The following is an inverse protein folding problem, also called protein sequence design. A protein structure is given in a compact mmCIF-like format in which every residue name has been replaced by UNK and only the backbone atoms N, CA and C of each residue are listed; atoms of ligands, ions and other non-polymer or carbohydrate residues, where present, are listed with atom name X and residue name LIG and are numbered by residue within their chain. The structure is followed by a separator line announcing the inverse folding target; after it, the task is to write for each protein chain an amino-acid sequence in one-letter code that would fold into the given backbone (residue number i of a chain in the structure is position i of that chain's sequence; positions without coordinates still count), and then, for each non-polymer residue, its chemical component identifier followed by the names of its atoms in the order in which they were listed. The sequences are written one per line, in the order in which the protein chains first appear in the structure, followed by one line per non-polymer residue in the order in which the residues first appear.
data_IF_049011379095
#
_entry.id   IF_049011379095
#
_cell.length_a   1.000
_cell.length_b   1.000
_cell.length_c   1.000
_cell.angle_alpha   90.00
_cell.angle_beta   90.00
_cell.angle_gamma   90.00
#
_symmetry.space_group_name_H-M   'P 1'
#
loop_
_entity.id
_entity.type
_entity.pdbx_description
1 polymer ?
#
# COMPACT_ATOMS: atom_id res chain seq x y z
N UNK A 1 -20.57 -2.45 -5.25
CA UNK A 1 -19.32 -2.30 -3.83
C UNK A 1 -18.75 -1.29 -3.45
N UNK A 2 -18.94 -0.18 -4.29
CA UNK A 2 -17.96 1.24 -3.92
C UNK A 2 -19.92 1.95 -4.06
N UNK A 3 -20.55 1.84 -4.59
CA UNK A 3 -22.01 2.58 -4.21
C UNK A 3 -22.65 1.91 -2.79
N UNK A 4 -22.14 1.44 -2.46
CA UNK A 4 -22.98 0.98 -1.03
C UNK A 4 -22.19 1.73 -0.29
N UNK A 5 -21.01 1.78 -0.09
CA UNK A 5 -20.13 2.51 0.72
C UNK A 5 -20.33 4.08 0.67
N UNK A 6 -20.63 4.19 -0.47
CA UNK A 6 -20.82 5.72 -1.20
C UNK A 6 -21.77 6.72 -0.56
N UNK A 7 -23.10 5.63 -0.47
CA UNK A 7 -24.04 5.24 0.17
C UNK A 7 -24.30 6.78 1.10
N UNK A 8 -25.29 7.12 1.40
CA UNK A 8 -25.46 8.43 2.56
C UNK A 8 -25.51 7.70 3.90
N UNK A 9 -25.15 8.18 4.92
CA UNK A 9 -25.38 7.49 6.32
C UNK A 9 -26.38 7.25 6.89
N UNK A 10 -27.51 7.98 6.10
CA UNK A 10 -28.86 7.82 7.06
C UNK A 10 -29.83 8.56 5.42
N UNK A 11 -30.93 8.43 5.19
CA UNK A 11 -31.92 8.83 3.67
C UNK A 11 -31.88 10.72 4.09
N UNK A 12 -31.20 11.61 3.55
CA UNK A 12 -31.40 12.88 3.72
C UNK A 12 -29.67 13.73 4.17
N UNK A 13 -28.72 12.27 4.25
CA UNK A 13 -27.43 13.26 4.88
C UNK A 13 -26.23 13.37 3.61
N UNK A 14 -26.37 14.71 3.33
CA UNK A 14 -25.65 15.27 2.25
C UNK A 14 -24.11 15.33 2.25
N UNK A 15 -23.42 15.35 3.87
CA UNK A 15 -22.30 15.74 4.12
C UNK A 15 -21.40 14.74 4.17
N UNK A 16 -21.85 13.37 4.98
CA UNK A 16 -21.27 12.25 4.76
C UNK A 16 -22.12 10.68 4.39
N UNK A 17 -21.56 10.04 3.58
CA UNK A 17 -21.09 9.15 3.28
C UNK A 17 -20.68 7.60 4.47
N UNK A 18 -21.30 6.60 4.43
CA UNK A 18 -20.75 5.39 5.10
C UNK A 18 -19.07 5.18 4.87
N UNK A 19 -18.55 5.60 3.60
CA UNK A 19 -17.19 5.10 3.61
C UNK A 19 -16.37 6.89 4.05
N UNK A 20 -16.91 7.85 3.84
CA UNK A 20 -16.39 9.22 4.45
C UNK A 20 -16.38 9.16 5.81
N UNK A 21 -17.12 8.89 6.33
CA UNK A 21 -17.28 9.13 8.17
C UNK A 21 -16.87 7.69 8.41
N UNK A 22 -16.15 6.78 7.84
CA UNK A 22 -15.22 5.25 8.41
C UNK A 22 -14.12 5.92 7.79
N UNK A 23 -13.63 6.38 6.94
CA UNK A 23 -12.12 7.46 6.57
C UNK A 23 -12.03 8.25 7.70
N UNK A 24 -13.03 9.34 7.80
CA UNK A 24 -12.99 10.26 9.09
C UNK A 24 -12.54 9.74 10.80
N UNK A 25 -12.90 8.45 11.11
CA UNK A 25 -12.82 7.98 11.90
C UNK A 25 -11.38 7.12 12.30
N UNK A 26 -10.91 6.80 11.06
CA UNK A 26 -9.79 6.13 11.31
C UNK A 26 -8.83 7.28 11.19
N UNK A 27 -8.63 8.61 10.16
CA UNK A 27 -7.81 9.59 10.47
C UNK A 27 -8.03 9.94 12.24
N UNK A 28 -9.09 10.18 12.59
CA UNK A 28 -9.53 10.96 14.12
C UNK A 28 -8.36 9.96 15.18
N UNK A 29 -8.62 8.56 14.85
CA UNK A 29 -7.52 7.62 15.47
C UNK A 29 -6.34 7.54 15.36
N UNK A 30 -5.71 7.64 14.25
CA UNK A 30 -4.74 8.22 13.78
C UNK A 30 -3.63 9.60 14.37
N UNK A 31 -4.10 10.72 14.20
CA UNK A 31 -3.83 11.56 14.07
C UNK A 31 -3.79 12.48 15.54
N UNK A 32 -4.74 11.93 16.28
CA UNK A 32 -5.22 11.79 17.83
C UNK A 32 -3.93 10.56 18.98
N UNK A 33 -3.86 9.72 18.15
CA UNK A 33 -3.51 8.45 18.69
C UNK A 33 -4.73 7.72 19.74
N UNK A 34 -5.94 8.23 19.32
CA UNK A 34 -7.14 7.52 20.17
C UNK A 34 -7.07 6.07 20.61
N UNK A 35 -7.43 5.69 21.83
CA UNK A 35 -7.51 4.45 21.96
C UNK A 35 -8.68 3.50 21.25
N UNK A 36 -8.52 2.64 20.65
CA UNK A 36 -9.71 2.06 20.25
C UNK A 36 -10.60 1.40 20.71
N UNK A 37 -10.66 1.25 22.38
CA UNK A 37 -12.08 0.66 22.76
C UNK A 37 -12.51 2.00 22.61
N UNK A 38 -11.96 3.05 23.30
CA UNK A 38 -12.84 4.53 23.22
C UNK A 38 -13.47 5.15 22.74
N UNK A 39 -12.57 4.97 21.31
CA UNK A 39 -13.22 5.16 19.86
C UNK A 39 -14.35 4.07 19.48
N UNK A 40 -14.28 3.01 19.68
CA UNK A 40 -15.35 2.38 19.36
C UNK A 40 -16.70 3.09 20.48
N UNK A 41 -16.29 3.29 21.51
CA UNK A 41 -17.37 3.71 22.67
C UNK A 41 -18.11 4.78 22.33
N UNK A 42 -17.16 5.65 21.69
CA UNK A 42 -17.51 6.88 20.76
C UNK A 42 -18.59 6.80 19.73
N UNK A 43 -18.39 6.26 18.72
CA UNK A 43 -18.63 5.92 17.66
C UNK A 43 -20.38 5.07 17.60
N UNK A 44 -20.50 4.33 18.81
CA UNK A 44 -21.92 3.72 19.34
C UNK A 44 -22.62 4.63 20.06
N UNK A 45 -22.22 5.44 20.89
CA UNK A 45 -22.64 6.59 20.90
C UNK A 45 -23.31 7.81 20.27
N UNK A 46 -22.55 7.96 19.48
CA UNK A 46 -22.66 8.62 18.39
C UNK A 46 -23.72 8.26 17.13
N UNK A 47 -23.77 7.01 17.07
CA UNK A 47 -25.08 6.00 16.21
C UNK A 47 -26.05 6.20 17.44
N UNK A 48 -26.27 6.30 18.45
CA UNK A 48 -27.35 6.60 19.42
C UNK A 48 -28.41 7.37 19.60
N UNK A 49 -27.72 8.41 19.02
CA UNK A 49 -27.74 10.33 19.02
C UNK A 49 -28.52 10.51 17.47
N UNK A 50 -27.89 9.68 16.35
CA UNK A 50 -28.60 9.84 15.11
C UNK A 50 -30.04 9.42 14.77
N UNK A 51 -30.36 9.57 13.56
CA UNK A 51 -31.72 8.68 13.32
C UNK A 51 -31.80 7.94 13.71
N UNK A 52 -32.56 6.82 13.63
CA UNK A 52 -32.81 5.28 13.88
C UNK A 52 -32.58 4.62 12.31
N UNK A 53 -32.84 5.13 11.29
CA UNK A 53 -32.70 4.48 10.44
C UNK A 53 -30.74 4.67 9.96
N UNK A 54 -30.05 5.55 10.53
CA UNK A 54 -28.69 5.79 10.48
C UNK A 54 -28.00 4.35 10.25
N UNK A 55 -26.91 4.40 9.26
CA UNK A 55 -26.26 3.13 8.76
C UNK A 55 -24.39 3.45 9.23
N UNK A 56 -24.46 4.53 10.12
CA UNK A 56 -22.99 4.61 11.05
C UNK A 56 -22.56 3.06 11.29
N UNK A 57 -21.20 2.93 11.11
CA UNK A 57 -20.44 1.89 11.78
C UNK A 57 -20.45 1.57 13.32
N UNK A 58 -20.09 0.79 13.66
CA UNK A 58 -20.15 0.87 15.43
C UNK A 58 -18.66 0.13 15.44
N UNK A 59 -17.93 -0.02 15.02
CA UNK A 59 -16.92 0.33 15.40
C UNK A 59 -15.42 0.44 14.53
N UNK A 60 -14.26 0.45 14.90
CA UNK A 60 -12.90 0.63 14.09
C UNK A 60 -12.64 -0.48 13.30
N UNK A 61 -13.08 -1.55 13.79
CA UNK A 61 -12.79 -3.09 12.98
C UNK A 61 -13.83 -2.69 11.46
N UNK A 62 -14.74 -2.36 11.84
CA UNK A 62 -16.28 -2.33 10.66
C UNK A 62 -16.00 -1.55 9.62
N UNK A 63 -15.21 -0.49 10.25
CA UNK A 63 -14.59 1.09 9.34
C UNK A 63 -13.08 0.37 9.02
N UNK A 64 -12.18 -0.53 9.06
CA UNK A 64 -11.10 -0.62 7.94
C UNK A 64 -11.78 -1.42 7.46
N UNK A 65 -12.44 -2.42 7.74
CA UNK A 65 -13.06 -3.63 6.82
C UNK A 65 -13.38 -2.88 5.19
N UNK A 66 -14.53 -1.58 5.57
CA UNK A 66 -14.81 -0.89 4.37
C UNK A 66 -13.72 -0.07 3.92
N UNK A 67 -13.19 0.44 4.85
CA UNK A 67 -12.15 0.81 3.64
C UNK A 67 -11.16 0.16 2.97
N UNK A 68 -10.66 -0.86 3.65
CA UNK A 68 -9.89 -2.29 3.09
C UNK A 68 -10.85 -2.77 1.31
N UNK A 69 -12.43 -1.91 1.41
CA UNK A 69 -12.94 -2.34 -0.35
C UNK A 69 -12.42 -1.84 -0.64
N UNK A 70 -11.64 -1.03 -0.76
CA UNK A 70 -11.32 0.53 -1.79
C UNK A 70 -10.03 -0.10 -2.55
N UNK A 71 -9.63 -1.45 -2.06
CA UNK A 71 -8.04 -1.94 -2.83
C UNK A 71 -7.08 -1.11 -2.11
N UNK A 72 -6.95 -0.79 -1.30
CA UNK A 72 -5.68 0.03 -0.17
C UNK A 72 -5.41 -1.38 0.57
N UNK A 73 -5.89 -2.39 0.84
CA UNK A 73 -5.58 -3.47 1.80
C UNK A 73 -4.36 -3.32 1.55
N UNK A 74 -3.45 -4.25 2.46
CA UNK A 74 -2.38 -4.61 2.64
C UNK A 74 -2.24 -5.84 2.69
N UNK A 75 -1.29 -7.24 2.05
CA UNK A 75 -1.56 -8.24 2.23
C UNK A 75 0.01 -9.02 3.82
N UNK A 76 -0.41 -9.66 4.35
CA UNK A 76 1.37 -9.77 5.32
C UNK A 76 1.65 -10.93 4.50
N UNK A 77 2.87 -11.81 4.25
CA UNK A 77 3.84 -12.04 3.68
C UNK A 77 4.57 -12.65 4.73
N UNK A 78 5.18 -13.79 4.37
CA UNK A 78 5.42 -14.59 5.94
C UNK A 78 7.37 -14.80 4.89
N UNK A 79 8.36 -14.02 5.55
CA UNK A 79 9.65 -14.41 5.12
C UNK A 79 10.97 -15.18 5.70
N UNK A 80 11.37 -15.97 4.96
CA UNK A 80 12.61 -16.22 5.66
C UNK A 80 13.32 -15.60 7.07
N UNK A 81 13.40 -16.05 8.26
CA UNK A 81 13.92 -14.79 8.71
C UNK A 81 15.84 -14.40 8.37
N UNK A 82 16.37 -15.46 7.44
CA UNK A 82 17.45 -14.77 6.75
C UNK A 82 17.07 -13.74 5.59
N UNK A 83 16.31 -13.81 4.87
CA UNK A 83 15.34 -12.63 4.23
C UNK A 83 15.66 -14.04 2.42
N UNK A 84 16.20 -14.79 2.55
CA UNK A 84 16.78 -15.61 1.30
C UNK A 84 15.24 -15.57 0.51
N UNK A 85 13.71 -15.76 1.49
CA UNK A 85 12.38 -15.93 0.26
C UNK A 85 11.48 -15.69 0.72
N UNK A 86 10.52 -15.43 0.54
CA UNK A 86 9.26 -15.44 0.67
C UNK A 86 8.39 -16.05 0.18
N UNK A 87 7.58 -16.95 1.58
CA UNK A 87 6.18 -17.61 1.64
C UNK A 87 5.16 -17.54 0.93
N UNK A 88 4.78 -16.81 -0.26
CA UNK A 88 4.14 -16.71 -1.24
C UNK A 88 3.75 -17.88 -2.41
N UNK A 89 2.64 -17.82 -3.11
CA UNK A 89 2.10 -18.26 -4.16
C UNK A 89 2.83 -19.60 -3.94
N UNK A 90 3.19 -20.38 -4.83
CA UNK A 90 4.15 -21.65 -5.15
C UNK A 90 4.71 -22.00 -3.68
N UNK A 91 5.11 -21.32 -2.76
CA UNK A 91 5.69 -21.35 -1.60
C UNK A 91 5.19 -21.39 -0.09
N UNK A 92 3.87 -20.91 -0.37
CA UNK A 92 2.92 -20.59 0.53
C UNK A 92 2.58 -21.92 1.69
N UNK A 93 2.92 -22.84 1.22
CA UNK A 93 2.60 -24.48 2.10
C UNK A 93 4.38 -24.67 2.75
N UNK A 94 4.95 -24.03 2.50
CA UNK A 94 6.81 -24.57 2.92
C UNK A 94 6.68 -24.00 4.52
N UNK A 95 7.10 -25.11 5.11
CA UNK A 95 7.17 -24.55 6.59
C UNK A 95 8.80 -24.25 7.15
N UNK A 96 9.76 -24.99 5.99
CA UNK A 96 11.34 -24.46 6.29
C UNK A 96 11.21 -23.92 4.82
N UNK A 97 12.81 -22.56 4.59
CA UNK A 97 13.43 -21.61 4.05
C UNK A 97 13.88 -22.99 2.66
N UNK A 98 13.71 -23.04 1.56
CA UNK A 98 14.33 -23.58 0.71
C UNK A 98 15.66 -23.36 0.25
N UNK A 99 16.25 -22.54 0.85
CA UNK A 99 17.78 -22.12 0.55
C UNK A 99 18.43 -22.46 2.09
N UNK A 100 17.96 -22.04 2.96
CA UNK A 100 18.79 -21.88 4.20
C UNK A 100 17.76 -23.31 5.30
N UNK A 101 17.13 -23.77 5.04
CA UNK A 101 16.05 -24.26 5.92
C UNK A 101 15.94 -24.29 7.18
N UNK A 102 15.91 -22.86 7.34
CA UNK A 102 15.27 -22.50 8.64
C UNK A 102 13.77 -22.70 8.76
N UNK A 103 13.69 -22.57 9.84
CA UNK A 103 12.08 -22.71 9.94
C UNK A 103 11.58 -21.24 9.68
N UNK A 104 9.93 -21.44 9.65
CA UNK A 104 9.43 -20.30 8.94
C UNK A 104 8.56 -19.66 10.41
N UNK A 105 8.13 -20.50 11.25
CA UNK A 105 7.66 -20.44 12.69
C UNK A 105 8.90 -20.92 13.93
N UNK A 106 7.64 -20.12 15.15
CA UNK A 106 8.58 -20.04 16.41
C UNK A 106 7.08 -20.46 16.96
N UNK A 107 7.11 -21.35 17.83
CA UNK A 107 5.90 -21.82 19.01
C UNK A 107 5.97 -21.11 20.54
N UNK A 108 4.98 -20.50 20.50
CA UNK A 108 5.28 -20.41 22.51
C UNK A 108 3.48 -20.43 22.71
N UNK A 109 3.50 -20.49 24.52
CA UNK A 109 2.34 -20.56 25.09
C UNK A 109 2.21 -19.41 25.65
N UNK A 110 0.56 -19.05 25.76
CA UNK A 110 -0.10 -17.58 25.95
C UNK A 110 -1.12 -18.05 26.76
N UNK A 111 -1.49 -17.69 27.42
CA UNK A 111 -2.41 -17.46 28.57
C UNK A 111 -3.10 -18.85 28.45
N UNK A 112 -1.79 -20.27 28.51
CA UNK A 112 -2.24 -21.46 28.05
C UNK A 112 -2.72 -22.24 27.10
N UNK A 113 -3.04 -21.32 26.00
CA UNK A 113 -2.43 -21.93 24.25
C UNK A 113 -1.53 -21.97 23.98
N UNK A 114 -1.75 -22.67 22.91
CA UNK A 114 0.00 -23.19 22.02
C UNK A 114 -0.62 -21.79 21.01
N UNK A 115 0.87 -21.68 20.37
CA UNK A 115 0.53 -20.28 19.47
C UNK A 115 1.31 -20.52 18.68
N UNK A 116 1.26 -20.84 17.22
CA UNK A 116 2.44 -20.84 15.90
C UNK A 116 2.08 -19.42 15.04
N UNK A 117 3.70 -18.79 15.42
CA UNK A 117 3.64 -17.10 14.72
C UNK A 117 4.49 -17.68 13.62
N UNK A 118 4.75 -16.67 12.79
CA UNK A 118 6.02 -16.74 11.57
C UNK A 118 6.74 -15.83 12.40
N UNK A 119 7.93 -16.20 11.98
CA UNK A 119 9.43 -15.36 12.56
C UNK A 119 9.58 -14.40 11.97
N UNK A 120 9.33 -13.95 10.72
CA UNK A 120 9.59 -12.98 10.32
C UNK A 120 8.49 -12.73 9.01
N UNK A 121 7.82 -11.69 9.31
CA UNK A 121 7.01 -11.46 7.80
C UNK A 121 7.08 -9.71 7.80
N UNK A 122 6.48 -9.38 6.47
CA UNK A 122 6.61 -8.41 5.48
C UNK A 122 4.92 -8.06 5.22
N UNK A 123 4.88 -6.39 4.94
CA UNK A 123 3.61 -5.97 4.40
C UNK A 123 3.90 -6.22 3.22
N UNK A 124 2.90 -6.53 2.12
CA UNK A 124 2.76 -5.94 0.41
C UNK A 124 1.87 -5.45 0.55
N UNK A 125 1.96 -4.75 -0.38
CA UNK A 125 0.59 -3.74 -1.09
C UNK A 125 0.57 -4.27 -2.24
N UNK A 126 -0.61 -4.89 -2.96
CA UNK A 126 -0.64 -5.12 -4.25
C UNK A 126 -0.90 -4.41 -5.57
N UNK A 127 0.25 -4.48 -6.13
CA UNK A 127 0.19 -3.15 -7.32
C UNK A 127 -0.78 -3.42 -8.38
N UNK A 128 -1.14 -4.29 -8.74
CA UNK A 128 -2.36 -4.60 -9.64
C UNK A 128 -3.66 -3.72 -9.26
N UNK A 129 -4.16 -3.76 -8.15
CA UNK A 129 -5.35 -3.48 -7.75
C UNK A 129 -5.28 -1.68 -8.13
N UNK A 130 -3.98 -1.10 -7.34
CA UNK A 130 -3.53 0.15 -7.01
C UNK A 130 -3.36 0.52 -8.27
N UNK A 131 -2.50 -0.24 -9.34
CA UNK A 131 -2.72 0.58 -10.86
C UNK A 131 -4.13 1.01 -11.55
N UNK A 132 -5.05 -0.18 -11.71
CA UNK A 132 -6.14 -0.12 -12.12
C UNK A 132 -6.81 1.04 -11.22
N UNK A 133 -6.51 1.43 -10.54
CA UNK A 133 -7.56 2.00 -9.26
C UNK A 133 -6.55 4.09 -10.03
N UNK A 134 -5.48 4.07 -10.02
CA UNK A 134 -4.91 5.19 -10.72
C UNK A 134 -5.53 5.31 -12.21
N UNK A 135 -5.26 4.36 -12.86
CA UNK A 135 -5.83 4.46 -14.37
C UNK A 135 -7.62 5.18 -14.48
N UNK A 136 -8.07 4.53 -13.22
CA UNK A 136 -9.78 4.85 -12.78
C UNK A 136 -9.91 6.56 -12.61
N UNK A 137 -9.22 6.91 -12.46
CA UNK A 137 -9.34 8.35 -12.51
C UNK A 137 -8.92 9.42 -13.71
N UNK A 138 -9.87 10.33 -14.51
CA UNK A 138 -9.11 10.92 -15.34
C UNK A 138 -7.99 11.27 -15.44
N UNK A 139 -7.72 12.20 -14.48
CA UNK A 139 -7.20 13.34 -14.02
C UNK A 139 -5.57 12.33 -13.94
N UNK A 140 -5.93 11.56 -13.39
CA UNK A 140 -4.31 10.34 -12.84
C UNK A 140 -3.99 9.80 -13.91
N UNK A 141 -4.96 9.20 -14.45
CA UNK A 141 -4.73 8.23 -16.14
C UNK A 141 -4.22 9.26 -17.03
N UNK A 142 -4.90 10.86 -17.02
CA UNK A 142 -3.80 11.68 -18.25
C UNK A 142 -2.31 11.81 -18.01
N UNK A 143 -2.09 12.05 -16.54
CA UNK A 143 -0.63 11.85 -15.46
C UNK A 143 0.15 10.76 -15.57
N UNK A 144 -0.43 9.36 -15.96
CA UNK A 144 0.19 8.14 -15.98
C UNK A 144 0.30 7.96 -17.31
N UNK A 145 -0.59 8.94 -18.33
CA UNK A 145 0.06 8.20 -20.05
C UNK A 145 0.96 9.14 -20.50
N UNK A 146 1.69 10.10 -19.35
CA UNK A 146 2.18 11.92 -20.10
C UNK A 146 3.68 11.42 -20.47
N UNK A 147 4.05 10.31 -19.99
CA UNK A 147 5.58 9.72 -20.42
C UNK A 147 5.64 9.44 -22.13
N UNK A 148 3.97 8.78 -22.27
CA UNK A 148 4.58 9.08 -23.93
C UNK A 148 3.59 9.87 -25.10
N UNK A 149 2.80 11.48 -24.51
CA UNK A 149 2.33 12.47 -24.94
C UNK A 149 3.23 13.38 -24.88
N UNK A 150 4.19 14.16 -24.06
CA UNK A 150 5.05 14.73 -23.80
C UNK A 150 6.25 14.67 -24.73
N UNK A 151 6.44 15.74 -25.26
CA UNK A 151 7.63 16.56 -26.20
C UNK A 151 8.67 16.51 -25.09
N UNK A 152 10.11 15.41 -25.96
CA UNK A 152 11.47 15.30 -24.90
C UNK A 152 12.31 16.47 -24.64
N UNK A 153 12.92 17.11 -24.28
CA UNK A 153 13.67 18.49 -25.09
C UNK A 153 15.04 17.68 -24.77
N UNK A 154 15.97 17.88 -25.59
CA UNK A 154 17.40 17.14 -25.99
C UNK A 154 17.87 17.70 -24.75
N UNK A 155 18.27 18.47 -24.42
CA UNK A 155 18.95 19.40 -23.26
C UNK A 155 19.05 19.31 -21.34
N UNK A 156 17.61 18.74 -21.56
CA UNK A 156 16.71 18.75 -20.15
C UNK A 156 16.29 17.60 -19.81
N UNK A 157 16.59 17.33 -18.43
CA UNK A 157 16.16 15.84 -17.85
C UNK A 157 14.63 16.44 -16.98
N UNK A 158 13.01 16.42 -17.61
CA UNK A 158 12.02 16.94 -17.17
C UNK A 158 11.20 15.94 -16.16
N UNK A 159 11.47 14.92 -16.22
CA UNK A 159 10.97 13.52 -16.21
C UNK A 159 11.77 11.98 -16.23
N UNK A 160 11.84 11.17 -15.33
CA UNK A 160 12.39 10.11 -15.02
C UNK A 160 12.23 9.32 -16.45
N UNK A 161 11.46 9.47 -17.30
CA UNK A 161 11.20 9.33 -18.83
C UNK A 161 12.13 9.26 -19.77
N UNK A 162 12.93 10.50 -19.61
CA UNK A 162 13.91 11.33 -20.27
C UNK A 162 15.04 10.49 -20.37
N UNK A 163 15.13 10.19 -19.34
CA UNK A 163 16.23 9.49 -18.78
C UNK A 163 17.26 7.61 -19.76
N UNK A 164 18.20 8.30 -19.88
CA UNK A 164 18.94 7.11 -20.75
C UNK A 164 18.30 5.77 -20.42
N UNK A 165 18.14 4.74 -19.50
CA UNK A 165 17.86 3.56 -18.73
C UNK A 165 16.01 3.23 -19.27
N UNK A 166 15.00 4.53 -19.44
CA UNK A 166 14.29 4.51 -20.04
C UNK A 166 14.06 4.16 -21.43
N UNK A 167 14.86 5.21 -22.31
CA UNK A 167 15.37 5.09 -23.73
C UNK A 167 15.50 3.58 -23.93
N UNK A 168 16.46 3.41 -23.39
CA UNK A 168 17.00 1.78 -23.68
C UNK A 168 15.91 0.78 -23.53
N UNK A 169 15.08 0.93 -22.17
CA UNK A 169 13.93 -0.32 -22.22
C UNK A 169 13.33 0.16 -23.55
N UNK A 170 12.56 1.09 -23.97
CA UNK A 170 12.28 1.34 -25.23
C UNK A 170 12.37 1.15 -26.34
N UNK A 171 13.38 0.94 -26.56
CA UNK A 171 14.09 0.68 -27.54
C UNK A 171 14.62 -0.91 -27.73
N UNK A 172 14.73 -1.42 -26.72
CA UNK A 172 14.77 -3.33 -26.42
C UNK A 172 13.35 -3.55 -26.59
N UNK A 173 12.09 -2.86 -26.08
CA UNK A 173 11.22 -3.74 -26.10
C UNK A 173 10.14 -2.09 -26.98
N UNK A 174 9.88 -2.40 -28.26
CA UNK A 174 9.13 -1.66 -29.44
C UNK A 174 7.57 -1.64 -28.59
N UNK A 175 6.89 -3.17 -28.62
CA UNK A 175 5.71 -3.57 -28.20
C UNK A 175 5.30 -3.15 -27.30
N UNK A 176 6.26 -3.20 -26.56
CA UNK A 176 5.51 -2.54 -25.04
C UNK A 176 5.80 -1.24 -24.91
N UNK A 177 6.57 -0.73 -25.32
CA UNK A 177 6.84 0.98 -25.73
C UNK A 177 5.87 1.70 -26.20
N UNK A 178 4.37 0.77 -27.37
CA UNK A 178 3.70 1.73 -28.08
C UNK A 178 2.32 1.77 -27.34
N UNK A 179 2.54 1.23 -26.51
CA UNK A 179 0.96 0.90 -25.51
C UNK A 179 1.11 1.85 -24.56
N UNK A 180 0.53 3.51 -23.93
CA UNK A 180 0.52 4.48 -23.47
C UNK A 180 -0.03 4.00 -22.04
N UNK A 181 -0.80 3.00 -22.10
CA UNK A 181 -0.86 2.70 -20.70
C UNK A 181 0.23 1.38 -19.84
N UNK A 182 0.72 1.33 -20.52
CA UNK A 182 2.07 0.42 -19.89
C UNK A 182 2.70 1.16 -19.21
N UNK A 183 3.09 0.37 -17.51
CA UNK A 183 3.76 0.86 -17.15
C UNK A 183 5.12 0.37 -16.22
N UNK A 184 6.15 1.42 -16.47
CA UNK A 184 7.66 1.03 -15.84
C UNK A 184 7.76 1.47 -14.50
N UNK A 185 7.84 0.33 -13.54
CA UNK A 185 8.47 0.89 -12.13
C UNK A 185 9.94 0.73 -11.81
N UNK A 186 9.87 1.98 -11.48
CA UNK A 186 11.64 2.45 -10.77
C UNK A 186 11.85 1.32 -9.53
N UNK A 187 12.76 0.72 -9.45
CA UNK A 187 13.25 0.45 -8.04
C UNK A 187 14.29 1.25 -7.67
N UNK A 188 13.68 1.75 -6.23
CA UNK A 188 14.62 2.67 -5.26
C UNK A 188 15.19 1.93 -4.00
N UNK A 189 16.19 1.96 -4.07
CA UNK A 189 16.79 1.58 -2.18
C UNK A 189 17.43 3.13 -1.75
N UNK A 190 16.32 3.31 -1.15
CA UNK A 190 17.39 4.54 0.05
C UNK A 190 18.66 3.58 0.85
N UNK A 191 19.44 4.80 0.73
CA UNK A 191 21.22 4.75 0.96
C UNK A 191 21.81 4.21 -0.21
N UNK A 192 21.50 3.35 -1.35
CA UNK A 192 22.51 2.86 -2.32
C UNK A 192 23.28 4.29 -2.94
N UNK A 193 24.52 4.58 -1.96
CA UNK A 193 25.48 5.05 -3.02
C UNK A 193 26.31 4.37 -3.29
N UNK A 194 26.81 4.07 -4.86
CA UNK A 194 27.37 2.88 -5.14
C UNK A 194 28.89 3.72 -5.34
N UNK A 195 29.29 4.86 -5.09
CA UNK A 195 30.60 5.68 -5.37
C UNK A 195 31.04 6.43 -3.84
N UNK A 196 30.01 6.39 -2.93
CA UNK A 196 30.68 7.39 -1.74
C UNK A 196 31.36 6.84 -0.85
N UNK A 197 32.48 6.84 -0.37
CA UNK A 197 33.38 6.10 0.59
C UNK A 197 32.80 6.89 2.39
N UNK A 198 31.77 7.87 1.87
CA UNK A 198 31.79 8.71 2.93
C UNK A 198 30.31 8.78 3.66
N UNK A 199 29.31 7.63 2.63
CA UNK A 199 28.30 7.32 3.11
C UNK A 199 27.66 8.40 4.51
N UNK A 200 26.76 9.03 4.64
CA UNK A 200 26.15 9.29 5.78
C UNK A 200 24.69 8.50 5.71
N UNK A 201 24.46 8.00 7.26
CA UNK A 201 23.70 6.92 7.75
C UNK A 201 22.18 7.41 8.05
N UNK A 202 21.44 8.30 7.08
CA UNK A 202 20.79 9.02 7.63
C UNK A 202 19.73 8.41 6.29
N UNK A 203 18.67 7.40 6.61
CA UNK A 203 17.04 6.54 5.88
C UNK A 203 16.40 7.76 7.10
N UNK A 204 15.62 8.25 5.94
CA UNK A 204 14.37 8.97 6.68
C UNK A 204 13.32 8.28 7.28
N UNK A 205 13.77 7.03 7.80
CA UNK A 205 12.18 6.02 7.99
C UNK A 205 13.40 4.92 9.27
N UNK A 206 12.82 4.49 10.40
CA UNK A 206 13.34 3.66 11.35
C UNK A 206 14.35 2.75 10.80
N UNK A 207 15.30 2.49 11.18
CA UNK A 207 16.35 2.01 11.40
C UNK A 207 16.09 0.49 11.72
N UNK A 208 15.29 -0.24 11.19
CA UNK A 208 16.07 -2.17 10.95
C UNK A 208 15.82 -2.73 9.70
N UNK A 209 17.51 -2.98 9.25
CA UNK A 209 17.06 -4.11 8.10
C UNK A 209 16.21 -5.08 7.44
N UNK A 210 15.16 -4.12 6.37
CA UNK A 210 15.66 -4.82 5.07
C UNK A 210 15.87 -3.79 4.01
N UNK A 211 16.44 -3.90 2.84
CA UNK A 211 16.48 -3.32 1.55
C UNK A 211 14.95 -2.96 1.49
N UNK A 212 14.43 -1.74 1.45
CA UNK A 212 13.39 -1.32 1.32
C UNK A 212 13.61 -1.16 -0.49
N UNK A 213 13.02 -2.06 -0.91
CA UNK A 213 13.05 -2.08 -2.65
C UNK A 213 11.42 -1.31 -2.42
N UNK A 214 11.60 -0.04 -2.88
CA UNK A 214 10.41 0.50 -3.00
C UNK A 214 10.36 0.37 -4.52
N UNK A 215 9.13 0.18 -4.97
CA UNK A 215 8.68 0.15 -6.51
C UNK A 215 8.30 1.50 -6.02
N UNK A 216 9.47 2.80 -7.05
CA UNK A 216 8.10 4.33 -7.31
C UNK A 216 7.70 3.85 -8.03
N UNK A 217 6.31 4.29 -7.65
CA UNK A 217 4.85 4.73 -8.67
C UNK A 217 5.46 5.95 -8.33
N UNK A 218 5.62 6.86 -8.97
CA UNK A 218 6.18 8.05 -9.54
C UNK A 218 4.70 8.57 -10.02
N UNK A 219 3.57 8.67 -9.29
CA UNK A 219 2.62 9.44 -9.75
C UNK A 219 3.51 11.11 -9.23
N UNK A 220 3.32 12.02 -10.28
CA UNK A 220 4.43 13.06 -9.36
C UNK A 220 3.59 14.02 -8.28
N UNK A 221 4.37 14.05 -7.29
CA UNK A 221 4.33 15.26 -6.11
C UNK A 221 4.20 16.51 -7.20
N UNK A 222 3.57 17.36 -7.36
CA UNK A 222 3.62 18.96 -7.35
C UNK A 222 3.00 19.38 -6.27
#
# INVERSE_FOLDING_TARGET
MLKDAQSPLWDGCDKYSILSASLRALTLKTDYGLFEGCLNEWMQFMGDIMPDDNRLLKNIYQAKKTVAKLGLGSMKIDCCPSGCMLYYKENEMLQNCKVCQRQRYKRFTRRGKDKVVPLKSMWYFPLVPRLKRLYSSMQTAHEMKWHHTHQREPSSLSHPSDAEAWRHFDETWPDFAQEPRNVRLGLCADGFAPFDKTGRTYSCWPKNYIYNIYIILLPFIL
#
